data_IF_277096890411
#
_entry.id   IF_277096890411
#
_cell.length_a   1.000
_cell.length_b   1.000
_cell.length_c   1.000
_cell.angle_alpha   90.00
_cell.angle_beta   90.00
_cell.angle_gamma   90.00
#
_symmetry.space_group_name_H-M   'P 1'
#
loop_
_entity.id
_entity.type
_entity.pdbx_description
1 polymer ?
#
# COMPACT_ATOMS: atom_id res chain seq x y z
N UNK A 1 -20.28 26.16 -8.35
CA UNK A 1 -18.91 26.66 -8.84
C UNK A 1 -17.64 26.41 -8.50
N UNK A 2 -16.96 25.39 -8.85
CA UNK A 2 -15.49 24.74 -8.65
C UNK A 2 -14.92 25.31 -8.77
N UNK A 3 -13.57 25.93 -7.78
CA UNK A 3 -12.25 26.93 -8.67
C UNK A 3 -11.42 25.82 -9.20
N UNK A 4 -11.22 26.14 -10.76
CA UNK A 4 -10.33 25.78 -11.39
C UNK A 4 -9.01 24.98 -10.82
N UNK A 5 -8.48 23.61 -11.36
CA UNK A 5 -7.65 23.08 -10.65
C UNK A 5 -6.27 23.94 -10.21
N UNK A 6 -5.32 24.06 -8.88
CA UNK A 6 -3.90 24.66 -8.78
C UNK A 6 -3.66 23.26 -9.54
N UNK A 7 -3.37 23.30 -10.70
CA UNK A 7 -2.09 22.56 -11.31
C UNK A 7 -1.24 24.28 -11.92
N UNK A 8 0.32 23.92 -11.63
CA UNK A 8 1.31 24.59 -11.33
C UNK A 8 2.43 24.08 -12.40
N UNK A 9 2.65 24.60 -13.02
CA UNK A 9 4.34 24.12 -14.19
C UNK A 9 5.49 24.53 -13.15
N UNK A 10 6.34 23.40 -12.65
CA UNK A 10 7.41 23.56 -11.90
C UNK A 10 8.21 23.92 -12.86
N UNK A 11 8.67 23.26 -13.71
CA UNK A 11 9.32 23.68 -14.63
C UNK A 11 9.81 22.79 -16.03
N UNK A 12 10.75 22.18 -15.89
CA UNK A 12 11.11 20.86 -17.47
C UNK A 12 12.04 20.44 -16.91
N UNK A 13 12.00 19.05 -17.32
CA UNK A 13 12.56 18.09 -16.73
C UNK A 13 13.82 18.18 -17.81
N UNK A 14 15.37 18.08 -17.14
CA UNK A 14 16.15 18.47 -18.63
C UNK A 14 16.73 17.59 -19.00
N UNK A 15 16.28 16.09 -18.19
CA UNK A 15 16.31 14.74 -18.56
C UNK A 15 15.88 14.41 -20.08
N UNK A 16 14.49 14.63 -20.00
CA UNK A 16 13.63 14.54 -20.47
C UNK A 16 12.86 15.27 -21.46
N UNK A 17 13.42 16.71 -21.43
CA UNK A 17 12.75 17.33 -21.92
C UNK A 17 11.35 17.59 -21.87
N UNK A 18 10.29 16.96 -20.65
CA UNK A 18 9.04 17.18 -20.40
C UNK A 18 8.88 18.21 -19.44
N UNK A 19 7.62 18.23 -19.72
CA UNK A 19 7.14 19.43 -18.50
C UNK A 19 6.48 19.08 -17.16
N UNK A 20 7.23 19.31 -15.88
CA UNK A 20 6.77 19.15 -14.98
C UNK A 20 5.49 20.12 -14.46
N UNK A 21 4.34 19.10 -13.95
CA UNK A 21 3.07 19.83 -13.45
C UNK A 21 2.74 19.79 -11.84
N UNK A 22 3.10 19.92 -10.97
CA UNK A 22 2.38 19.95 -9.90
C UNK A 22 1.26 20.51 -9.79
N UNK A 23 -0.13 19.32 -9.53
CA UNK A 23 -1.37 19.23 -9.54
C UNK A 23 -2.21 18.92 -8.29
N UNK A 24 -3.55 19.05 -8.07
CA UNK A 24 -4.25 18.13 -7.04
C UNK A 24 -4.87 16.91 -7.91
N UNK A 25 -4.85 15.79 -7.47
CA UNK A 25 -4.99 14.85 -7.67
C UNK A 25 -6.28 14.42 -7.06
N UNK A 26 -6.65 13.07 -7.12
CA UNK A 26 -7.99 12.62 -6.16
C UNK A 26 -7.51 12.11 -5.05
N UNK A 27 -6.05 12.34 -4.73
CA UNK A 27 -5.25 11.64 -3.43
C UNK A 27 -4.93 12.38 -2.95
N UNK A 28 -4.81 13.66 -3.48
CA UNK A 28 -3.79 15.35 -2.72
C UNK A 28 -2.15 15.52 -3.90
N UNK A 29 -1.67 16.26 -3.44
CA UNK A 29 -0.99 16.90 -4.77
C UNK A 29 -0.08 16.03 -5.15
N UNK A 30 -0.04 16.02 -6.27
CA UNK A 30 0.85 15.07 -7.13
C UNK A 30 2.01 16.32 -8.12
N UNK A 31 2.74 15.27 -8.65
CA UNK A 31 3.83 15.87 -9.53
C UNK A 31 3.50 15.10 -10.49
N UNK A 32 3.91 15.48 -12.19
CA UNK A 32 3.05 14.92 -13.43
C UNK A 32 4.61 15.44 -14.05
N UNK A 33 5.01 14.31 -14.65
CA UNK A 33 6.05 14.35 -15.78
C UNK A 33 5.48 14.59 -17.38
N UNK A 34 5.55 15.01 -18.21
CA UNK A 34 4.78 15.14 -19.52
C UNK A 34 3.31 15.18 -19.65
N UNK A 35 2.53 15.58 -20.63
CA UNK A 35 1.32 15.70 -20.90
C UNK A 35 0.42 14.31 -21.11
N UNK A 36 -0.98 13.93 -21.13
CA UNK A 36 -1.44 13.30 -21.17
C UNK A 36 -1.63 13.06 -22.80
N UNK A 37 -1.52 14.01 -23.27
CA UNK A 37 -1.47 14.29 -25.11
C UNK A 37 -0.60 13.62 -25.61
N UNK A 38 0.79 13.24 -25.31
CA UNK A 38 1.82 12.40 -25.68
C UNK A 38 1.74 11.47 -25.91
N UNK A 39 2.38 10.44 -26.70
CA UNK A 39 1.97 9.13 -26.85
C UNK A 39 2.72 8.63 -25.79
N UNK A 40 3.25 8.86 -24.91
CA UNK A 40 4.68 8.33 -23.70
C UNK A 40 3.56 8.61 -22.41
N UNK A 41 3.38 7.55 -21.86
CA UNK A 41 2.77 7.99 -20.38
C UNK A 41 3.14 8.70 -19.70
N UNK A 42 2.30 9.53 -18.94
CA UNK A 42 2.98 10.32 -18.06
C UNK A 42 3.41 9.92 -16.64
N UNK A 43 4.69 10.19 -16.33
CA UNK A 43 5.07 9.75 -14.97
C UNK A 43 4.72 10.23 -13.55
N UNK A 44 3.99 10.05 -12.80
CA UNK A 44 3.57 10.37 -11.48
C UNK A 44 4.50 10.54 -10.28
N UNK A 45 4.81 11.30 -9.58
CA UNK A 45 5.38 10.96 -8.36
C UNK A 45 4.80 12.31 -7.64
N UNK A 46 4.80 11.51 -6.53
CA UNK A 46 4.13 12.11 -5.04
C UNK A 46 4.87 13.39 -4.71
N UNK A 47 4.11 14.37 -4.07
CA UNK A 47 4.50 15.67 -3.75
C UNK A 47 5.19 15.40 -2.96
N UNK A 48 6.68 16.21 -2.62
CA UNK A 48 8.04 15.73 -1.63
C UNK A 48 7.28 16.63 -0.56
N UNK A 49 7.62 15.83 0.88
CA UNK A 49 6.80 15.66 2.36
C UNK A 49 7.21 17.07 2.75
N UNK A 50 5.85 18.26 3.07
CA UNK A 50 6.38 19.16 3.31
C UNK A 50 6.01 20.77 2.34
N UNK A 51 6.48 19.80 1.00
CA UNK A 51 6.00 20.81 -0.17
C UNK A 51 4.53 21.11 -0.50
N UNK A 52 4.28 22.44 -0.69
CA UNK A 52 3.03 23.01 -0.99
C UNK A 52 3.39 22.78 -2.67
N UNK A 53 2.10 23.24 -3.72
CA UNK A 53 2.47 23.31 -4.75
C UNK A 53 2.83 24.73 -5.36
N UNK A 54 2.50 25.49 -4.40
CA UNK A 54 3.24 26.87 -4.08
C UNK A 54 4.51 27.03 -3.99
N UNK A 55 5.24 25.82 -3.30
CA UNK A 55 6.74 26.08 -2.96
C UNK A 55 7.55 25.26 -3.03
N UNK A 56 6.98 24.10 -4.34
CA UNK A 56 7.66 23.25 -4.72
C UNK A 56 8.42 23.62 -5.92
N UNK A 57 9.76 22.85 -5.98
CA UNK A 57 10.63 23.69 -6.53
C UNK A 57 10.74 22.64 -7.85
N UNK A 58 11.55 22.82 -8.90
CA UNK A 58 12.33 22.07 -9.99
C UNK A 58 12.85 20.68 -9.39
N UNK A 59 14.37 21.10 -8.11
CA UNK A 59 14.91 20.20 -7.79
C UNK A 59 14.42 19.06 -6.99
N UNK A 60 13.47 19.55 -6.11
CA UNK A 60 12.69 18.61 -5.30
C UNK A 60 11.81 17.45 -6.15
N UNK A 61 11.05 18.09 -7.52
CA UNK A 61 10.64 17.54 -8.11
C UNK A 61 11.51 16.43 -9.16
N UNK A 62 12.70 16.60 -9.32
CA UNK A 62 13.29 15.61 -10.01
C UNK A 62 13.84 15.07 -8.94
N UNK A 63 14.33 15.01 -7.74
CA UNK A 63 14.35 14.07 -6.40
C UNK A 63 13.24 13.39 -6.44
N UNK A 64 12.14 13.74 -6.48
CA UNK A 64 10.73 13.10 -6.49
C UNK A 64 11.23 11.67 -7.76
N UNK A 65 11.22 12.28 -9.09
CA UNK A 65 11.25 11.50 -10.43
C UNK A 65 12.17 10.55 -10.28
N UNK A 66 13.21 10.60 -9.29
CA UNK A 66 14.54 9.22 -9.43
C UNK A 66 13.73 8.13 -8.49
N UNK A 67 12.69 8.31 -8.27
CA UNK A 67 11.99 6.85 -7.96
C UNK A 67 11.18 6.04 -8.73
N UNK A 68 11.43 5.06 -8.61
CA UNK A 68 11.57 3.94 -8.04
C UNK A 68 13.03 3.56 -7.76
N UNK A 69 13.56 3.72 -6.59
CA UNK A 69 15.01 3.32 -6.20
C UNK A 69 15.25 1.49 -5.86
N UNK A 70 15.97 1.44 -6.56
CA UNK A 70 16.33 -0.45 -6.18
C UNK A 70 17.34 -0.01 -5.15
N UNK A 71 17.25 -1.04 -3.78
CA UNK A 71 17.56 -0.69 -2.64
C UNK A 71 18.37 -1.72 -2.12
N UNK A 72 17.95 -3.48 -3.21
CA UNK A 72 19.25 -4.42 -3.30
C UNK A 72 18.02 -5.45 -3.38
N UNK A 73 18.39 -6.67 -3.00
CA UNK A 73 17.93 -8.20 -3.12
C UNK A 73 17.45 -8.37 -1.63
N UNK A 74 16.61 -9.08 -1.40
CA UNK A 74 16.12 -10.22 -0.17
C UNK A 74 17.12 -11.26 -0.72
N UNK A 75 17.51 -12.22 0.40
CA UNK A 75 18.40 -13.66 0.47
C UNK A 75 17.39 -14.92 -0.49
N UNK A 76 15.84 -14.32 -0.44
CA UNK A 76 15.49 -15.25 -1.51
C UNK A 76 15.33 -14.62 -2.81
N UNK A 77 16.25 -13.26 -3.07
CA UNK A 77 16.43 -13.25 -4.65
C UNK A 77 15.35 -12.34 -5.16
N UNK A 78 14.67 -12.11 -3.71
CA UNK A 78 13.22 -10.65 -4.87
C UNK A 78 14.14 -9.52 -4.43
N UNK A 79 13.72 -8.53 -5.73
CA UNK A 79 14.19 -7.17 -5.82
C UNK A 79 13.41 -6.31 -4.56
N UNK A 80 14.04 -5.91 -3.80
CA UNK A 80 13.15 -4.59 -2.95
C UNK A 80 13.42 -2.89 -3.78
N UNK A 81 12.50 -2.61 -4.06
CA UNK A 81 12.07 -1.61 -4.37
C UNK A 81 11.52 -0.37 -3.78
N UNK A 82 12.13 0.86 -3.50
CA UNK A 82 11.74 1.84 -2.46
C UNK A 82 10.87 2.54 -3.78
N UNK A 83 9.99 3.36 -3.26
CA UNK A 83 8.96 3.75 -3.82
C UNK A 83 7.94 5.44 -2.88
N UNK A 84 7.38 6.16 -3.11
CA UNK A 84 6.71 6.48 -2.49
C UNK A 84 5.01 6.73 -3.20
N UNK A 85 4.21 5.96 -2.56
CA UNK A 85 2.51 5.77 -3.24
C UNK A 85 1.48 6.35 -2.55
N UNK A 86 0.59 6.27 -2.46
CA UNK A 86 -0.52 6.83 -1.83
C UNK A 86 -0.59 7.05 -0.05
N UNK A 87 -0.39 6.03 0.34
CA UNK A 87 -0.19 5.89 1.42
C UNK A 87 1.20 6.37 2.12
N UNK A 88 2.15 6.62 1.36
CA UNK A 88 3.54 7.39 1.69
C UNK A 88 4.29 6.29 1.20
N UNK A 89 5.50 6.51 1.95
CA UNK A 89 6.84 5.57 1.50
C UNK A 89 6.36 4.67 1.91
N UNK A 90 7.21 3.04 1.21
CA UNK A 90 6.87 1.67 1.11
C UNK A 90 8.02 1.00 -0.22
N UNK A 91 8.53 0.06 0.82
CA UNK A 91 9.45 -1.25 -0.43
C UNK A 91 8.37 -1.87 -0.55
N UNK A 92 8.67 -2.42 -1.83
CA UNK A 92 8.04 -3.17 -2.53
C UNK A 92 8.97 -4.36 -3.00
N UNK A 93 8.70 -5.72 -2.24
CA UNK A 93 9.27 -6.97 -2.57
C UNK A 93 8.47 -8.44 -2.94
N UNK A 94 8.67 -8.16 -4.62
CA UNK A 94 7.75 -9.27 -5.26
C UNK A 94 6.12 -8.56 -5.03
N UNK A 95 5.30 -9.08 -4.26
CA UNK A 95 3.88 -8.84 -4.19
C UNK A 95 3.59 -8.12 -2.63
N UNK A 96 4.93 -8.43 -1.42
CA UNK A 96 4.67 -7.90 -0.53
C UNK A 96 4.92 -6.15 -0.68
N UNK A 97 3.98 -5.34 0.15
CA UNK A 97 4.32 -3.85 0.23
C UNK A 97 4.58 -3.58 1.69
N UNK A 98 5.34 -3.02 2.50
CA UNK A 98 5.96 -2.58 3.64
C UNK A 98 6.00 -1.29 3.66
N UNK A 99 5.23 -0.73 4.42
CA UNK A 99 5.15 1.08 4.26
C UNK A 99 6.43 0.82 5.44
N UNK A 100 7.38 2.14 5.14
CA UNK A 100 8.40 2.21 6.10
C UNK A 100 8.60 3.95 6.99
N UNK A 101 7.59 4.59 6.79
CA UNK A 101 7.11 5.45 7.73
C UNK A 101 7.98 5.02 8.70
N UNK A 102 8.68 6.51 9.76
CA UNK A 102 8.74 7.20 9.51
C UNK A 102 10.33 7.51 7.93
N UNK A 103 10.57 6.39 7.83
CA UNK A 103 12.25 6.42 6.78
C UNK A 103 11.27 7.40 5.74
N UNK A 104 12.64 8.06 5.09
CA UNK A 104 12.69 8.63 3.22
C UNK A 104 13.27 7.30 2.66
N UNK A 105 12.13 6.89 1.60
CA UNK A 105 12.64 5.68 0.47
C UNK A 105 13.89 6.61 -0.25
N UNK A 106 14.16 7.01 -0.12
CA UNK A 106 15.48 8.07 -0.69
C UNK A 106 16.73 7.43 0.08
N UNK A 107 16.91 7.43 1.30
CA UNK A 107 17.61 6.93 2.43
C UNK A 107 17.56 5.70 2.92
N UNK A 108 16.64 5.05 2.65
CA UNK A 108 16.70 3.57 2.94
C UNK A 108 17.85 2.34 2.80
N UNK A 109 18.38 1.63 4.07
CA UNK A 109 19.36 1.19 3.71
C UNK A 109 18.42 -0.77 3.56
N UNK A 110 19.28 -1.63 2.63
CA UNK A 110 18.99 -3.07 2.89
C UNK A 110 18.82 -3.73 4.04
N UNK A 111 19.81 -3.59 5.03
CA UNK A 111 19.23 -3.51 6.52
C UNK A 111 17.90 -3.27 7.18
N UNK A 112 17.60 -2.12 6.74
CA UNK A 112 16.22 -2.08 7.25
C UNK A 112 15.05 -2.27 6.63
N UNK A 113 15.44 -2.54 5.26
CA UNK A 113 14.22 -2.96 4.36
C UNK A 113 13.95 -4.64 4.50
N UNK A 114 14.91 -5.16 5.44
CA UNK A 114 15.01 -6.48 5.50
C UNK A 114 14.40 -6.49 6.71
N UNK A 115 14.72 -5.47 7.91
CA UNK A 115 14.20 -6.33 8.80
C UNK A 115 12.41 -5.72 9.06
N UNK A 116 12.23 -4.27 8.43
CA UNK A 116 10.57 -4.22 8.27
C UNK A 116 9.86 -5.50 6.96
N UNK A 117 10.50 -5.88 6.71
CA UNK A 117 10.27 -7.26 5.94
C UNK A 117 10.10 -8.45 6.51
N UNK A 118 10.95 -8.72 7.53
CA UNK A 118 10.58 -9.90 8.61
C UNK A 118 9.61 -9.93 9.90
N UNK A 119 9.44 -7.95 9.76
CA UNK A 119 8.43 -7.82 11.33
C UNK A 119 7.45 -7.87 10.20
N UNK A 120 6.91 -7.66 8.91
CA UNK A 120 5.75 -8.03 8.06
C UNK A 120 5.76 -9.05 7.74
N UNK A 121 6.32 -9.87 7.67
CA UNK A 121 6.12 -11.56 7.49
C UNK A 121 5.51 -12.35 8.82
N UNK A 122 6.39 -11.33 10.35
CA UNK A 122 5.78 -12.10 11.44
C UNK A 122 4.76 -11.66 11.87
N UNK A 123 3.84 -10.21 11.40
CA UNK A 123 2.87 -9.71 11.83
C UNK A 123 1.38 -10.66 10.84
N UNK A 124 1.92 -10.89 9.22
CA UNK A 124 1.32 -11.65 9.08
C UNK A 124 1.22 -12.83 9.60
N UNK A 125 2.07 -13.89 9.61
CA UNK A 125 1.82 -15.04 10.44
C UNK A 125 1.21 -14.68 12.01
N UNK A 126 1.31 -13.72 12.81
CA UNK A 126 0.62 -13.35 13.72
C UNK A 126 -1.48 -13.11 13.39
N UNK A 127 -1.46 -12.96 12.40
CA UNK A 127 -2.83 -12.34 11.60
C UNK A 127 -3.53 -13.93 11.20
N UNK A 128 -2.34 -14.55 9.96
CA UNK A 128 -2.48 -16.09 10.12
C UNK A 128 -2.97 -17.11 11.23
N UNK A 129 -3.79 -17.46 12.15
CA UNK A 129 -3.46 -18.26 13.31
C UNK A 129 -3.60 -19.59 12.47
N UNK A 130 -4.70 -20.11 11.50
CA UNK A 130 -4.31 -21.63 10.68
C UNK A 130 -4.91 -21.24 9.47
N UNK A 131 -4.32 -22.11 8.58
CA UNK A 131 -4.79 -22.29 7.52
C UNK A 131 -4.84 -23.26 6.84
N UNK A 132 -6.30 -23.96 6.41
CA UNK A 132 -6.45 -25.55 6.15
C UNK A 132 -6.42 -25.64 4.82
N UNK A 133 -6.00 -25.49 4.08
CA UNK A 133 -5.83 -24.95 2.42
C UNK A 133 -7.14 -25.70 1.80
N UNK A 134 -8.26 -25.73 2.70
CA UNK A 134 -9.78 -26.06 1.61
C UNK A 134 -10.03 -24.56 1.76
N UNK A 135 -9.40 -23.41 1.61
CA UNK A 135 -9.97 -22.06 1.91
C UNK A 135 -10.35 -21.12 2.70
N UNK A 136 -10.97 -22.18 3.47
CA UNK A 136 -11.31 -22.09 4.91
C UNK A 136 -9.70 -21.62 6.24
N UNK A 137 -9.87 -20.44 6.89
CA UNK A 137 -9.15 -19.88 7.02
C UNK A 137 -9.48 -19.15 8.74
N UNK A 138 -8.33 -19.14 9.96
CA UNK A 138 -8.87 -18.33 10.93
C UNK A 138 -7.61 -17.21 11.11
N UNK A 139 -8.47 -16.48 11.26
CA UNK A 139 -7.28 -14.68 10.81
C UNK A 139 -7.80 -13.98 12.01
N UNK A 140 -6.63 -12.98 12.85
CA UNK A 140 -6.72 -12.41 13.70
C UNK A 140 -7.20 -10.90 13.31
N UNK A 141 -8.20 -10.86 13.74
CA UNK A 141 -8.27 -9.58 12.73
C UNK A 141 -8.81 -7.93 14.21
N UNK A 142 -9.40 -6.62 13.33
CA UNK A 142 -9.14 -5.79 14.15
C UNK A 142 -10.03 -6.11 15.54
N UNK A 143 -11.24 -7.00 15.50
CA UNK A 143 -12.21 -7.26 16.48
C UNK A 143 -12.26 -8.39 17.08
N UNK A 144 -10.90 -9.25 17.39
CA UNK A 144 -10.65 -10.53 17.76
C UNK A 144 -10.37 -11.40 16.31
N UNK A 145 -9.90 -12.79 16.83
CA UNK A 145 -9.78 -13.60 15.73
C UNK A 145 -11.52 -13.94 15.15
N UNK A 146 -11.13 -14.72 14.07
CA UNK A 146 -12.29 -14.88 13.22
C UNK A 146 -12.35 -16.19 12.14
N UNK A 147 -12.78 -16.89 11.51
CA UNK A 147 -12.92 -17.88 10.73
C UNK A 147 -13.29 -17.55 9.49
N UNK A 148 -12.74 -17.70 8.50
CA UNK A 148 -13.59 -17.02 6.71
C UNK A 148 -13.18 -18.51 5.85
N UNK A 149 -13.98 -18.35 4.94
CA UNK A 149 -14.19 -19.42 3.58
C UNK A 149 -13.74 -18.50 2.73
N UNK A 150 -13.41 -17.07 2.81
CA UNK A 150 -13.46 -16.04 1.47
C UNK A 150 -15.08 -15.62 1.23
N UNK A 151 -15.91 -16.50 1.60
CA UNK A 151 -17.14 -15.82 1.59
C UNK A 151 -17.77 -15.35 2.80
N UNK A 152 -18.38 -16.15 3.74
CA UNK A 152 -18.30 -15.89 4.82
C UNK A 152 -17.60 -16.47 5.65
N UNK A 153 -17.77 -14.93 7.23
CA UNK A 153 -17.18 -14.61 7.80
C UNK A 153 -17.84 -15.54 9.78
N UNK A 154 -17.38 -16.39 10.20
CA UNK A 154 -17.55 -17.08 11.64
C UNK A 154 -16.62 -15.88 12.71
N UNK A 155 -17.37 -15.55 13.50
CA UNK A 155 -17.03 -14.55 14.86
C UNK A 155 -16.66 -16.34 15.97
N UNK A 156 -14.93 -15.93 16.27
CA UNK A 156 -14.61 -16.88 17.21
C UNK A 156 -15.15 -16.39 18.56
N UNK A 157 -15.47 -17.17 19.77
CA UNK A 157 -16.24 -16.12 20.68
C UNK A 157 -14.08 -15.74 21.92
N UNK A 158 -14.44 -15.71 22.32
CA UNK A 158 -13.04 -14.79 23.80
C UNK A 158 -12.79 -15.95 24.49
N UNK A 159 -13.70 -16.63 24.61
CA UNK A 159 -12.94 -18.39 25.58
C UNK A 159 -12.69 -19.13 24.78
N UNK A 160 -12.52 -19.05 23.38
CA UNK A 160 -11.88 -20.05 22.59
C UNK A 160 -10.90 -20.09 22.41
N UNK A 161 -9.96 -21.01 22.54
CA UNK A 161 -8.54 -20.60 21.84
C UNK A 161 -8.34 -20.83 20.11
N UNK A 162 -8.36 -19.33 19.60
CA UNK A 162 -8.55 -19.50 18.46
C UNK A 162 -7.58 -20.67 17.26
N UNK A 163 -6.42 -20.93 18.27
CA UNK A 163 -4.93 -22.02 17.56
C UNK A 163 -5.57 -23.82 17.92
N UNK A 164 -6.87 -24.11 18.98
CA UNK A 164 -7.15 -24.99 18.99
C UNK A 164 -8.30 -25.32 18.24
N UNK A 165 -8.41 -24.41 17.02
CA UNK A 165 -10.03 -24.73 16.37
C UNK A 165 -9.51 -25.73 15.28
N UNK A 166 -10.40 -26.84 15.31
CA UNK A 166 -10.15 -27.96 14.54
C UNK A 166 -10.95 -27.79 12.78
N UNK A 167 -10.52 -28.42 11.75
CA UNK A 167 -10.88 -28.40 10.62
C UNK A 167 -12.79 -28.27 10.12
N UNK A 168 -13.18 -29.12 11.68
CA UNK A 168 -14.36 -29.10 11.40
C UNK A 168 -15.63 -28.76 12.34
N UNK A 169 -14.40 -28.46 13.59
CA UNK A 169 -15.33 -26.74 14.28
C UNK A 169 -15.17 -25.69 12.82
N UNK A 170 -14.27 -25.44 12.55
CA UNK A 170 -14.25 -24.15 11.53
C UNK A 170 -15.48 -24.00 10.96
N UNK A 171 -15.56 -25.43 9.78
CA UNK A 171 -16.54 -25.65 9.07
C UNK A 171 -17.78 -25.59 9.56
N UNK A 172 -18.23 -25.78 10.71
CA UNK A 172 -19.50 -25.93 12.19
C UNK A 172 -19.64 -24.46 12.25
N UNK A 173 -18.72 -23.77 12.53
CA UNK A 173 -18.59 -22.60 13.06
C UNK A 173 -19.55 -21.68 11.82
N UNK A 174 -19.06 -21.77 10.50
CA UNK A 174 -18.95 -21.07 8.97
C UNK A 174 -20.44 -21.65 8.89
N UNK A 175 -21.02 -22.72 8.46
CA UNK A 175 -21.97 -22.82 8.70
C UNK A 175 -22.96 -22.05 9.86
N UNK A 176 -22.67 -22.15 11.05
CA UNK A 176 -23.63 -21.42 11.91
C UNK A 176 -23.74 -19.99 11.89
N UNK A 177 -22.58 -19.63 11.15
CA UNK A 177 -22.65 -18.59 11.11
C UNK A 177 -23.39 -17.20 9.91
N UNK A 178 -24.28 -16.46 10.96
CA UNK A 178 -24.98 -15.62 9.86
C UNK A 178 -24.32 -15.06 8.52
N UNK A 179 -24.96 -15.26 7.35
CA UNK A 179 -24.51 -14.72 6.33
C UNK A 179 -23.77 -13.10 6.36
N UNK A 180 -23.04 -12.69 5.97
CA UNK A 180 -22.62 -11.50 5.74
C UNK A 180 -23.29 -10.48 5.67
N UNK A 181 -23.65 -9.32 6.65
CA UNK A 181 -24.84 -8.66 6.38
C UNK A 181 -24.07 -7.28 5.40
N UNK A 182 -25.17 -7.49 4.08
CA UNK A 182 -24.58 -6.79 2.70
C UNK A 182 -23.96 -5.34 3.33
N UNK A 183 -22.57 -5.41 3.16
CA UNK A 183 -21.79 -3.65 3.57
C UNK A 183 -23.16 -2.68 2.34
N UNK A 184 -23.53 -2.08 3.16
CA UNK A 184 -24.37 -0.68 1.93
C UNK A 184 -23.32 -0.43 1.30
N UNK A 185 -23.62 -0.46 0.32
CA UNK A 185 -22.33 0.34 -0.77
C UNK A 185 -22.78 2.04 -0.95
N UNK A 186 -21.59 2.20 -0.15
CA UNK A 186 -21.36 3.87 0.22
C UNK A 186 -21.61 4.58 -1.27
N UNK A 187 -22.38 5.04 -1.38
CA UNK A 187 -22.88 5.51 -2.59
C UNK A 187 -22.00 7.00 -3.09
N UNK A 188 -21.04 6.54 -3.67
CA UNK A 188 -20.32 7.70 -4.23
C UNK A 188 -20.98 8.84 -4.65
N UNK A 189 -21.00 9.92 -4.19
CA UNK A 189 -21.48 11.42 -4.74
C UNK A 189 -20.44 11.95 -5.28
#
# INVERSE_FOLDING_TARGET
RSKVGASRTVGTDPKTGKIITARFGRFGPMLQLGEATDDDKPKFAPMPSGAKIESVTLEQALVAFQLPRLVGSTEDGQEIKANIGRFGPYIQIGKLFVSIKPEDPHDITLERALELYAAKLKAEAEKNIADFGDGIKVLNGRWGPYITDGKKNAKIPKETDPKSITHDQAKQMIKEAPDAKKRFARRKK
#
